data_IF_768871017748
#
_entry.id   IF_768871017748
#
_cell.length_a   1.000
_cell.length_b   1.000
_cell.length_c   1.000
_cell.angle_alpha   90.00
_cell.angle_beta   90.00
_cell.angle_gamma   90.00
#
_symmetry.space_group_name_H-M   'P 1'
#
loop_
_entity.id
_entity.type
_entity.pdbx_description
1 polymer ?
#
# COMPACT_ATOMS: atom_id res chain seq x y z
N UNK A 1 47.37 -1.07 6.67
CA UNK A 1 46.01 -1.58 6.12
C UNK A 1 44.83 -1.66 6.14
N UNK A 2 44.57 -1.37 7.51
CA UNK A 2 43.44 -0.86 8.09
C UNK A 2 42.36 0.49 8.12
N UNK A 3 43.55 1.62 7.69
CA UNK A 3 42.23 3.27 7.32
C UNK A 3 41.63 3.31 6.20
N UNK A 4 42.43 2.43 5.15
CA UNK A 4 41.11 2.74 3.61
C UNK A 4 40.20 2.16 3.42
N UNK A 5 39.78 1.13 3.97
CA UNK A 5 38.94 -0.25 4.46
C UNK A 5 37.47 0.99 5.28
N UNK A 6 38.11 1.20 6.45
CA UNK A 6 37.48 2.40 7.40
C UNK A 6 36.75 4.00 6.84
N UNK A 7 37.79 4.47 5.54
CA UNK A 7 37.42 5.39 4.61
C UNK A 7 36.38 4.75 3.93
N UNK A 8 36.48 4.09 3.15
CA UNK A 8 35.59 3.77 1.90
C UNK A 8 34.06 2.62 2.11
N UNK A 9 34.37 2.71 3.41
CA UNK A 9 32.63 1.93 4.14
C UNK A 9 32.21 3.16 4.57
N UNK A 10 32.60 4.49 5.24
CA UNK A 10 31.85 5.63 5.68
C UNK A 10 31.70 6.66 4.88
N UNK A 11 31.91 6.38 3.39
CA UNK A 11 31.98 6.99 2.34
C UNK A 11 30.30 6.50 1.12
N UNK A 12 30.81 4.72 1.86
CA UNK A 12 29.84 4.10 1.26
C UNK A 12 28.56 4.37 1.94
N UNK A 13 28.78 4.44 3.44
CA UNK A 13 27.53 4.72 4.13
C UNK A 13 26.92 6.43 4.20
N UNK A 14 27.86 7.49 4.37
CA UNK A 14 27.32 8.49 3.75
C UNK A 14 26.74 8.53 2.27
N UNK A 15 27.11 7.97 1.14
CA UNK A 15 26.34 8.05 0.07
C UNK A 15 24.79 7.39 -0.07
N UNK A 16 24.93 6.35 0.89
CA UNK A 16 23.56 5.26 0.92
C UNK A 16 22.79 6.38 1.50
N UNK A 17 22.78 6.99 2.80
CA UNK A 17 22.02 8.12 3.45
C UNK A 17 21.99 8.95 3.05
N UNK A 18 22.14 9.80 2.13
CA UNK A 18 21.95 10.65 0.85
C UNK A 18 21.13 10.29 -0.02
N UNK A 19 20.91 8.89 -0.54
CA UNK A 19 20.39 8.26 -1.34
C UNK A 19 19.02 7.79 -0.53
N UNK A 20 18.75 7.61 0.44
CA UNK A 20 17.82 7.50 0.98
C UNK A 20 17.21 8.45 1.55
N UNK A 21 17.64 10.05 2.11
CA UNK A 21 16.81 11.02 2.44
C UNK A 21 16.60 11.56 1.25
N UNK A 22 17.22 11.42 -0.08
CA UNK A 22 16.50 12.18 -1.52
C UNK A 22 15.49 10.97 -1.89
N UNK A 23 15.08 9.74 -1.54
CA UNK A 23 14.41 9.08 -1.94
C UNK A 23 13.22 9.52 -0.79
N UNK A 24 13.17 9.14 0.30
CA UNK A 24 12.03 9.93 0.83
C UNK A 24 11.60 11.31 0.83
N UNK A 25 12.27 12.44 0.20
CA UNK A 25 11.84 13.49 0.14
C UNK A 25 11.44 13.45 -1.37
N UNK A 26 11.71 12.98 -2.15
CA UNK A 26 11.17 12.24 -3.28
C UNK A 26 9.28 11.85 -2.98
N UNK A 27 9.26 10.39 -2.14
CA UNK A 27 8.49 10.00 -1.88
C UNK A 27 7.11 10.79 -1.24
N UNK A 28 7.78 11.95 -0.25
CA UNK A 28 6.91 12.61 0.22
C UNK A 28 6.31 13.78 -0.70
N UNK A 29 6.85 14.28 -1.80
CA UNK A 29 6.23 15.04 -2.81
C UNK A 29 5.42 14.33 -4.26
N UNK A 30 5.46 13.53 -4.05
CA UNK A 30 4.67 12.73 -5.06
C UNK A 30 3.74 11.81 -4.58
N UNK A 31 2.76 11.87 -5.89
CA UNK A 31 1.25 11.71 -5.31
C UNK A 31 1.26 9.87 -5.71
N UNK A 32 2.21 9.37 -6.82
CA UNK A 32 1.88 7.78 -6.73
C UNK A 32 3.95 7.85 -6.79
N UNK A 33 4.01 6.88 -6.45
CA UNK A 33 5.40 6.04 -6.45
C UNK A 33 5.40 4.95 -6.94
N UNK A 34 6.32 4.97 -8.43
CA UNK A 34 6.53 4.02 -9.10
C UNK A 34 7.91 3.47 -8.39
N UNK A 35 7.82 2.34 -7.51
CA UNK A 35 8.66 1.24 -7.52
C UNK A 35 9.29 0.15 -8.43
N UNK A 36 10.42 0.84 -9.43
CA UNK A 36 10.99 -0.13 -10.58
C UNK A 36 12.17 -1.71 -10.14
N UNK A 37 11.46 -2.24 -10.25
CA UNK A 37 11.80 -3.98 -10.07
C UNK A 37 12.37 -4.09 -11.91
N UNK A 38 14.34 -4.75 -11.33
CA UNK A 38 14.93 -5.46 -12.68
C UNK A 38 14.33 -6.85 -12.30
N UNK A 39 13.49 -7.51 -13.48
CA UNK A 39 13.20 -8.61 -13.40
C UNK A 39 14.03 -9.82 -13.62
N UNK A 40 15.12 -9.24 -13.80
CA UNK A 40 16.52 -10.34 -13.95
C UNK A 40 17.32 -10.59 -12.80
N UNK A 41 16.88 -9.59 -11.73
CA UNK A 41 17.54 -9.63 -9.89
C UNK A 41 16.47 -10.12 -9.22
N UNK A 42 15.07 -9.59 -9.70
CA UNK A 42 13.97 -9.93 -8.83
C UNK A 42 13.71 -8.26 -7.90
N UNK A 43 12.68 -8.83 -6.47
CA UNK A 43 12.67 -7.41 -5.66
C UNK A 43 13.53 -8.05 -4.71
N UNK A 44 14.40 -6.64 -4.40
CA UNK A 44 15.33 -7.03 -3.26
C UNK A 44 14.84 -6.10 -2.00
N UNK A 45 15.73 -6.25 -0.87
CA UNK A 45 15.37 -5.25 0.33
C UNK A 45 15.33 -4.16 0.34
N UNK A 46 15.98 -3.85 -0.84
CA UNK A 46 16.07 -2.16 -0.45
C UNK A 46 15.16 -1.84 -2.08
N UNK A 47 14.13 -2.35 -2.68
CA UNK A 47 13.48 -2.15 -3.57
C UNK A 47 11.96 -2.55 -2.02
N UNK A 48 11.81 -3.18 -1.05
CA UNK A 48 11.03 -3.28 -0.11
C UNK A 48 10.92 -2.79 0.69
N UNK A 49 12.34 -1.79 1.18
CA UNK A 49 12.71 -0.77 2.31
C UNK A 49 11.42 0.69 1.56
N UNK A 50 11.65 1.01 -0.29
CA UNK A 50 11.62 2.18 -0.69
C UNK A 50 10.00 1.65 -0.30
N UNK A 51 9.69 0.64 -0.89
CA UNK A 51 7.72 0.13 -1.25
C UNK A 51 7.17 0.84 0.61
N UNK A 52 8.02 0.34 1.02
CA UNK A 52 7.57 0.12 2.81
C UNK A 52 7.41 1.99 3.28
N UNK A 53 7.98 2.68 2.59
CA UNK A 53 8.38 4.02 2.70
C UNK A 53 6.95 4.64 2.35
N UNK A 54 6.70 4.62 0.64
CA UNK A 54 5.40 4.97 -0.39
C UNK A 54 4.16 4.72 0.64
N UNK A 55 4.03 3.29 0.91
CA UNK A 55 3.05 2.65 1.76
C UNK A 55 3.11 3.39 3.16
N UNK A 56 3.86 3.61 4.02
CA UNK A 56 4.00 4.37 5.27
C UNK A 56 3.43 5.88 5.35
N UNK A 57 3.41 6.83 4.26
CA UNK A 57 3.37 7.64 3.48
C UNK A 57 1.69 7.77 3.22
N UNK A 58 1.40 6.74 2.86
CA UNK A 58 0.13 6.76 2.14
C UNK A 58 -0.39 7.13 0.47
N UNK A 59 0.91 7.10 -0.06
CA UNK A 59 1.36 7.21 -1.13
C UNK A 59 0.21 5.88 -2.03
N UNK A 60 0.40 6.46 -3.51
CA UNK A 60 -0.80 5.44 -4.56
C UNK A 60 0.92 4.34 -4.26
N UNK A 61 0.53 3.39 -4.92
CA UNK A 61 2.40 2.44 -5.46
C UNK A 61 1.77 1.81 -6.70
N UNK A 62 2.59 1.63 -7.58
CA UNK A 62 3.04 0.70 -8.52
C UNK A 62 4.11 0.20 -8.72
N UNK A 63 3.94 -1.06 -8.72
CA UNK A 63 5.11 -1.70 -8.99
C UNK A 63 5.62 -2.01 -10.11
N UNK A 64 6.36 -1.51 -10.70
CA UNK A 64 7.01 -1.60 -12.29
C UNK A 64 7.89 -2.91 -12.38
N UNK A 65 7.62 -3.78 -12.66
CA UNK A 65 8.66 -4.97 -13.29
C UNK A 65 9.12 -4.68 -14.53
N UNK A 66 10.51 -4.26 -14.74
CA UNK A 66 11.48 -3.71 -15.92
C UNK A 66 12.32 -4.29 -16.39
N UNK A 67 12.62 -4.48 -17.64
CA UNK A 67 13.90 -5.33 -18.13
C UNK A 67 13.09 -6.70 -18.75
N UNK A 68 11.43 -6.78 -18.79
CA UNK A 68 10.76 -8.08 -19.27
C UNK A 68 10.68 -8.30 -20.42
N UNK A 69 11.88 -7.88 -21.45
CA UNK A 69 12.35 -7.88 -22.37
C UNK A 69 13.50 -9.42 -22.63
N UNK A 70 14.41 -8.70 -21.53
CA UNK A 70 15.04 -9.88 -21.14
C UNK A 70 14.93 -11.54 -20.42
N UNK A 71 13.95 -11.37 -19.84
CA UNK A 71 13.49 -12.63 -19.37
C UNK A 71 13.47 -13.98 -20.32
N UNK A 72 13.24 -15.35 -20.58
CA UNK A 72 13.01 -16.19 -21.13
C UNK A 72 11.74 -16.41 -20.28
N UNK A 73 10.45 -16.63 -21.28
CA UNK A 73 9.58 -16.87 -20.62
C UNK A 73 8.91 -17.90 -20.90
N UNK A 74 7.75 -18.41 -19.93
CA UNK A 74 7.63 -19.78 -20.67
C UNK A 74 5.50 -19.23 -19.73
N UNK A 75 5.10 -20.43 -19.97
CA UNK A 75 3.00 -19.69 -19.35
C UNK A 75 3.32 -19.69 -17.94
N UNK A 76 4.10 -19.81 -16.78
CA UNK A 76 4.05 -19.66 -15.62
C UNK A 76 5.05 -18.42 -14.97
N UNK A 77 6.11 -18.39 -15.82
CA UNK A 77 7.02 -17.08 -15.78
C UNK A 77 6.36 -15.47 -14.92
N UNK A 78 5.43 -14.82 -15.16
CA UNK A 78 4.81 -14.33 -14.52
C UNK A 78 4.14 -14.51 -13.52
N UNK A 79 3.63 -15.56 -13.01
CA UNK A 79 3.03 -16.02 -12.23
C UNK A 79 3.94 -15.95 -10.79
N UNK A 80 5.15 -16.79 -11.10
CA UNK A 80 6.26 -16.86 -10.39
C UNK A 80 6.84 -15.70 -10.25
N UNK A 81 7.08 -14.54 -10.75
CA UNK A 81 7.58 -12.78 -10.41
C UNK A 81 6.69 -12.50 -9.75
N UNK A 82 5.31 -12.31 -9.77
CA UNK A 82 4.03 -11.87 -9.16
C UNK A 82 3.80 -12.92 -7.69
N UNK A 83 3.95 -13.82 -7.66
CA UNK A 83 3.93 -14.08 -6.18
C UNK A 83 4.87 -13.89 -5.25
N UNK A 84 6.58 -14.16 -5.90
CA UNK A 84 7.38 -13.45 -5.19
C UNK A 84 7.25 -12.24 -5.03
N UNK A 85 6.94 -11.60 -5.09
CA UNK A 85 6.75 -9.90 -5.72
C UNK A 85 5.39 -9.60 -4.00
N UNK A 86 4.56 -10.42 -4.37
CA UNK A 86 3.46 -10.42 -3.48
C UNK A 86 3.90 -10.86 -1.74
N UNK A 87 4.67 -11.93 -2.05
CA UNK A 87 5.22 -12.93 -0.78
C UNK A 87 6.04 -11.69 0.32
N UNK A 88 7.02 -10.80 -0.88
CA UNK A 88 8.05 -9.85 0.27
C UNK A 88 7.47 -8.72 0.37
N UNK A 89 6.41 -8.18 -0.55
CA UNK A 89 5.36 -6.69 -0.11
C UNK A 89 4.43 -7.58 0.37
N UNK A 90 4.23 -8.17 1.20
CA UNK A 90 2.95 -8.67 1.94
C UNK A 90 2.21 -8.15 2.20
N UNK A 91 2.61 -7.10 3.17
CA UNK A 91 2.06 -5.84 3.64
C UNK A 91 0.95 -4.92 2.72
N UNK A 92 1.76 -4.51 1.47
CA UNK A 92 1.03 -3.91 0.23
C UNK A 92 0.24 -4.81 -0.85
N UNK A 93 -0.98 -5.78 -0.46
CA UNK A 93 -1.22 -6.53 -1.55
C UNK A 93 -2.07 -5.64 -2.90
N UNK A 94 -2.54 -4.48 -2.19
CA UNK A 94 -3.10 -3.62 -3.00
C UNK A 94 -2.65 -2.78 -4.57
N UNK A 95 -1.32 -2.89 -4.23
CA UNK A 95 -0.19 -2.57 -5.08
C UNK A 95 0.10 -3.12 -6.22
N UNK A 96 -0.41 -2.24 -7.39
CA UNK A 96 -0.60 -2.78 -9.08
C UNK A 96 1.18 -2.83 -9.21
N UNK A 97 0.83 -4.30 -9.91
CA UNK A 97 2.07 -4.73 -10.69
C UNK A 97 1.51 -4.60 -12.20
N UNK A 98 3.08 -4.22 -12.85
CA UNK A 98 2.90 -3.76 -14.43
C UNK A 98 4.00 -4.22 -15.04
N UNK A 99 4.32 -5.19 -16.30
CA UNK A 99 5.20 -6.21 -16.39
C UNK A 99 5.82 -5.18 -17.61
N UNK A 100 6.89 -4.86 -17.19
CA UNK A 100 7.29 -3.31 -18.58
C UNK A 100 8.88 -3.91 -19.12
N UNK A 101 8.72 -3.21 -20.33
CA UNK A 101 10.36 -2.81 -20.75
C UNK A 101 10.65 -1.42 -21.23
N UNK A 102 11.47 -0.79 -20.34
CA UNK A 102 11.46 0.84 -21.14
C UNK A 102 12.40 0.72 -21.95
N UNK A 103 13.07 -0.23 -22.57
CA UNK A 103 14.46 -0.30 -23.54
C UNK A 103 13.16 0.02 -24.85
N UNK A 104 12.16 -1.35 -25.03
CA UNK A 104 11.68 -1.94 -26.47
C UNK A 104 10.36 -0.88 -26.16
N UNK A 105 9.71 -0.26 -25.44
CA UNK A 105 8.62 0.09 -25.10
C UNK A 105 7.22 -0.85 -24.71
N UNK A 106 7.78 -2.16 -24.56
CA UNK A 106 6.83 -3.00 -24.33
C UNK A 106 6.23 -2.84 -22.71
N UNK A 107 4.23 -2.45 -22.85
CA UNK A 107 3.31 -2.16 -21.54
C UNK A 107 3.44 -0.66 -21.16
N UNK A 108 4.19 0.54 -21.75
CA UNK A 108 4.39 1.25 -21.28
C UNK A 108 3.22 2.14 -21.34
N UNK A 109 2.47 1.58 -22.49
CA UNK A 109 0.98 2.78 -22.13
C UNK A 109 0.16 1.97 -21.17
N UNK A 110 0.60 0.77 -21.14
CA UNK A 110 -0.06 0.07 -19.85
C UNK A 110 0.01 0.56 -18.08
N UNK A 111 1.38 1.37 -18.02
CA UNK A 111 2.28 1.40 -17.00
C UNK A 111 1.17 3.16 -16.81
N UNK A 112 0.74 3.94 -18.09
CA UNK A 112 -0.14 5.12 -17.85
C UNK A 112 -1.54 4.89 -17.69
N UNK A 113 -2.34 4.07 -18.22
CA UNK A 113 -3.44 3.65 -17.94
C UNK A 113 -3.36 2.98 -16.11
N UNK A 114 -2.44 1.99 -16.00
CA UNK A 114 -2.61 2.06 -14.55
C UNK A 114 -2.22 3.55 -13.69
N UNK A 115 -1.44 4.11 -13.36
CA UNK A 115 -1.11 5.71 -13.16
C UNK A 115 -2.45 6.12 -12.81
N UNK A 116 -3.38 6.41 -13.97
CA UNK A 116 -4.67 7.06 -14.12
C UNK A 116 -5.85 6.27 -13.05
N UNK A 117 -5.95 5.32 -13.46
CA UNK A 117 -6.41 4.22 -12.41
C UNK A 117 -6.37 4.40 -11.11
N UNK A 118 -5.19 4.76 -10.43
CA UNK A 118 -4.80 4.82 -9.18
C UNK A 118 -5.05 6.07 -8.64
N UNK A 119 -5.10 7.18 -9.49
CA UNK A 119 -5.31 8.57 -9.17
C UNK A 119 -6.78 8.71 -8.94
N UNK A 120 -7.53 8.01 -9.60
CA UNK A 120 -9.07 7.88 -9.79
C UNK A 120 -8.77 7.28 -8.18
N UNK A 121 -8.47 6.04 -8.19
CA UNK A 121 -9.22 4.92 -6.72
C UNK A 121 -8.75 6.18 -5.83
N UNK A 122 -7.21 7.06 -5.68
CA UNK A 122 -7.15 7.89 -4.47
C UNK A 122 -8.01 9.27 -4.39
N UNK A 123 -8.60 9.49 -5.38
CA UNK A 123 -9.62 10.31 -5.23
C UNK A 123 -11.43 10.01 -5.24
N UNK A 124 -11.27 8.83 -5.14
CA UNK A 124 -12.70 8.15 -5.06
C UNK A 124 -13.17 8.56 -3.59
N UNK A 125 -14.44 9.55 -3.42
CA UNK A 125 -15.13 9.75 -2.39
C UNK A 125 -16.52 8.95 -2.42
N UNK A 126 -16.45 8.28 -1.46
CA UNK A 126 -17.76 7.58 -1.08
C UNK A 126 -18.44 7.94 -0.44
N UNK A 127 -20.31 7.83 -0.88
CA UNK A 127 -21.08 8.55 0.17
C UNK A 127 -21.60 7.73 1.38
N UNK A 128 -21.66 8.62 2.58
CA UNK A 128 -21.46 7.85 3.58
C UNK A 128 -22.34 6.98 4.35
N UNK A 129 -24.03 6.86 3.41
CA UNK A 129 -24.92 5.57 3.48
C UNK A 129 -24.30 4.99 2.69
N UNK A 130 -23.66 4.63 1.55
CA UNK A 130 -23.25 3.68 1.02
C UNK A 130 -22.25 3.27 1.63
N UNK A 131 -21.30 3.71 2.54
CA UNK A 131 -20.37 3.17 3.33
C UNK A 131 -20.95 2.33 4.52
N UNK A 132 -21.74 2.63 5.08
CA UNK A 132 -22.20 2.49 6.60
C UNK A 132 -23.20 0.86 5.87
N UNK A 133 -23.76 0.98 5.24
CA UNK A 133 -24.45 -0.23 4.79
C UNK A 133 -23.23 -1.24 4.41
N UNK A 134 -22.13 -1.36 3.85
CA UNK A 134 -21.36 -2.15 3.39
C UNK A 134 -20.62 -2.23 4.92
N UNK A 135 -20.49 -1.29 5.53
CA UNK A 135 -20.08 -1.61 7.03
C UNK A 135 -21.45 -2.47 7.91
N UNK A 136 -22.34 -2.61 7.43
CA UNK A 136 -23.70 -3.07 8.43
C UNK A 136 -23.36 -4.68 7.98
N UNK A 137 -23.53 -4.88 6.62
CA UNK A 137 -23.27 -6.01 6.01
C UNK A 137 -21.92 -6.82 6.76
N UNK A 138 -20.56 -6.36 7.03
CA UNK A 138 -19.48 -6.74 7.23
C UNK A 138 -19.43 -7.21 8.84
N UNK A 139 -19.88 -6.03 9.60
CA UNK A 139 -20.87 -6.44 10.73
C UNK A 139 -21.81 -7.64 11.18
N UNK A 140 -22.62 -7.70 10.40
CA UNK A 140 -23.25 -9.18 10.58
C UNK A 140 -22.84 -10.51 9.25
N UNK A 141 -21.62 -10.26 8.60
CA UNK A 141 -21.18 -11.50 8.63
C UNK A 141 -20.14 -12.36 9.60
N UNK A 142 -18.95 -11.11 10.04
CA UNK A 142 -18.08 -11.11 10.89
C UNK A 142 -18.52 -10.12 12.30
N UNK A 143 -18.95 -10.99 13.31
CA UNK A 143 -19.11 -10.08 14.45
C UNK A 143 -18.20 -9.74 15.45
N UNK A 144 -18.11 -8.52 15.80
CA UNK A 144 -16.91 -7.70 16.24
C UNK A 144 -16.64 -7.96 17.47
N UNK A 145 -15.06 -8.37 17.77
CA UNK A 145 -14.58 -9.08 19.41
C UNK A 145 -14.82 -8.50 20.06
N UNK A 146 -14.60 -9.30 21.13
CA UNK A 146 -14.86 -8.85 22.47
C UNK A 146 -13.96 -9.44 23.50
N UNK A 147 -13.70 -8.69 24.65
CA UNK A 147 -12.56 -8.62 25.89
C UNK A 147 -13.56 -8.46 27.07
N UNK A 148 -12.68 -9.37 27.84
CA UNK A 148 -13.54 -9.25 29.28
C UNK A 148 -14.97 -8.88 29.86
N UNK A 149 -15.74 -9.66 28.31
CA UNK A 149 -16.92 -9.39 28.89
C UNK A 149 -17.50 -8.14 28.14
N UNK A 150 -16.49 -7.24 27.20
CA UNK A 150 -17.15 -6.09 26.90
C UNK A 150 -16.81 -6.59 25.11
N UNK A 151 -18.45 -5.97 24.80
CA UNK A 151 -18.25 -6.24 23.36
C UNK A 151 -17.72 -4.85 22.18
N UNK A 152 -17.23 -5.12 21.37
CA UNK A 152 -17.25 -3.73 20.34
C UNK A 152 -18.58 -3.75 19.80
N UNK A 153 -18.97 -2.26 20.23
CA UNK A 153 -19.36 -1.98 18.97
C UNK A 153 -19.39 -0.70 17.97
N UNK A 154 -19.60 -0.94 16.92
CA UNK A 154 -19.38 0.11 15.51
C UNK A 154 -20.85 0.90 15.34
N UNK A 155 -20.21 2.39 15.26
CA UNK A 155 -21.94 2.97 15.20
C UNK A 155 -21.99 3.11 13.91
N UNK A 156 -21.04 3.64 13.45
CA UNK A 156 -20.85 3.85 11.35
C UNK A 156 -19.46 4.36 11.29
N UNK A 157 -19.44 4.40 10.09
CA UNK A 157 -18.05 5.23 9.66
C UNK A 157 -18.31 6.29 8.65
N UNK A 158 -17.05 7.40 8.48
CA UNK A 158 -17.53 8.03 7.68
C UNK A 158 -15.73 8.37 6.33
N UNK A 159 -16.05 8.55 5.66
CA UNK A 159 -15.13 8.80 4.77
C UNK A 159 -14.62 10.55 5.06
N UNK A 160 -13.03 10.92 5.51
CA UNK A 160 -13.17 11.81 5.62
C UNK A 160 -11.47 12.69 4.96
N UNK A 161 -10.95 12.21 4.23
CA UNK A 161 -10.01 12.29 3.27
C UNK A 161 -10.03 11.96 2.18
N UNK A 162 -9.22 12.53 1.12
CA UNK A 162 -8.96 11.40 0.15
C UNK A 162 -7.22 11.23 -0.60
N UNK A 163 -6.70 10.92 -0.92
CA UNK A 163 -5.22 10.79 -0.55
C UNK A 163 -4.08 11.32 0.44
N UNK A 164 -4.15 9.99 1.06
CA UNK A 164 -4.72 8.63 1.10
C UNK A 164 -6.39 8.67 1.57
N UNK A 165 -7.14 8.07 0.84
CA UNK A 165 -8.50 7.97 1.26
C UNK A 165 -8.40 7.19 2.70
N UNK A 166 -9.03 8.23 3.50
CA UNK A 166 -8.98 7.96 5.12
C UNK A 166 -10.57 8.05 5.76
N UNK A 167 -10.56 6.64 6.58
CA UNK A 167 -11.85 6.58 6.85
C UNK A 167 -11.76 6.83 8.49
N UNK A 168 -13.00 7.40 8.89
CA UNK A 168 -12.89 7.12 10.46
C UNK A 168 -13.92 6.44 10.96
N UNK A 169 -13.83 5.78 11.88
CA UNK A 169 -14.68 4.13 11.98
C UNK A 169 -15.04 4.61 13.90
N UNK A 170 -16.39 5.06 14.20
CA UNK A 170 -16.55 5.43 15.51
C UNK A 170 -17.33 3.86 16.45
N UNK A 171 -16.77 3.90 17.30
CA UNK A 171 -17.16 2.82 18.05
C UNK A 171 -17.12 3.38 20.01
N UNK A 172 -17.58 2.14 20.52
CA UNK A 172 -17.59 2.52 21.81
C UNK A 172 -16.48 2.70 22.84
N UNK A 173 -15.46 1.96 22.50
CA UNK A 173 -14.29 1.93 22.79
C UNK A 173 -13.14 1.24 22.15
N UNK A 174 -12.14 2.03 21.69
CA UNK A 174 -11.07 2.06 20.73
C UNK A 174 -10.41 0.44 21.18
N UNK A 175 -9.70 0.36 22.40
CA UNK A 175 -8.97 -0.87 23.15
C UNK A 175 -9.72 -1.81 22.39
N UNK A 176 -11.06 -1.81 22.32
CA UNK A 176 -11.44 -3.41 21.82
C UNK A 176 -11.40 -3.48 19.85
N UNK A 177 -11.05 -2.50 19.15
CA UNK A 177 -10.70 -2.47 17.59
C UNK A 177 -9.31 -2.63 17.98
N UNK A 178 -9.34 -4.77 17.41
CA UNK A 178 -7.95 -5.46 17.14
C UNK A 178 -7.61 -5.05 15.39
N UNK A 179 -6.52 -4.87 15.65
CA UNK A 179 -5.78 -4.63 14.06
C UNK A 179 -6.66 -5.70 12.77
N UNK A 180 -6.31 -6.99 13.63
CA UNK A 180 -7.17 -8.01 12.61
C UNK A 180 -8.52 -7.88 12.39
N UNK A 181 -9.40 -7.21 13.14
CA UNK A 181 -10.72 -7.07 12.66
C UNK A 181 -10.31 -5.57 11.58
N UNK A 182 -10.12 -4.36 12.10
CA UNK A 182 -9.87 -3.25 10.79
C UNK A 182 -9.52 -3.75 9.79
N UNK A 183 -8.43 -5.03 9.31
CA UNK A 183 -7.83 -5.45 8.21
C UNK A 183 -8.82 -6.33 7.72
N UNK A 184 -9.89 -6.82 8.29
CA UNK A 184 -10.82 -7.62 7.81
C UNK A 184 -11.87 -6.39 7.20
N UNK A 185 -12.20 -5.16 7.67
CA UNK A 185 -13.27 -3.92 7.44
C UNK A 185 -12.38 -3.38 6.28
N UNK A 186 -11.33 -3.26 6.24
CA UNK A 186 -11.06 -2.90 4.80
C UNK A 186 -10.28 -3.52 3.52
N UNK A 187 -10.37 -4.80 4.26
CA UNK A 187 -10.76 -6.10 3.03
C UNK A 187 -12.32 -5.81 2.26
N UNK A 188 -13.27 -5.69 3.05
CA UNK A 188 -14.88 -5.34 2.80
C UNK A 188 -14.89 -3.66 2.51
N UNK A 189 -14.36 -2.89 2.14
CA UNK A 189 -14.08 -1.92 1.49
C UNK A 189 -13.56 -1.79 0.09
N UNK A 190 -12.56 -2.43 -0.06
CA UNK A 190 -11.43 -2.79 -1.27
C UNK A 190 -12.59 -3.74 -1.91
N UNK A 191 -12.98 -4.77 -1.38
CA UNK A 191 -14.03 -5.69 -2.12
C UNK A 191 -15.33 -5.15 -2.98
N UNK A 192 -15.86 -3.83 -2.38
CA UNK A 192 -17.32 -3.16 -2.86
C UNK A 192 -16.57 -2.21 -3.39
N UNK A 193 -15.72 -1.45 -3.32
CA UNK A 193 -15.04 -0.02 -4.04
C UNK A 193 -13.59 0.16 -4.81
N UNK A 194 -12.62 -1.16 -4.96
CA UNK A 194 -11.47 -1.56 -5.03
C UNK A 194 -10.41 -0.83 -4.58
N UNK A 195 -10.01 0.36 -5.08
CA UNK A 195 -9.41 1.15 -4.26
C UNK A 195 -7.68 0.13 -4.54
N UNK A 196 -7.55 -0.06 -5.77
CA UNK A 196 -6.19 -0.43 -6.48
C UNK A 196 -5.10 0.34 -6.59
N UNK A 197 -3.99 0.40 -5.77
CA UNK A 197 -2.47 0.81 -6.18
C UNK A 197 -2.58 2.15 -4.90
N UNK A 198 -3.95 2.26 -4.36
CA UNK A 198 -3.53 2.96 -2.95
C UNK A 198 -4.03 2.19 -1.17
N UNK A 199 -3.09 2.94 -0.76
CA UNK A 199 -3.31 2.18 0.76
C UNK A 199 -4.58 3.17 1.35
N UNK A 200 -5.17 3.05 1.80
CA UNK A 200 -6.44 3.15 3.22
C UNK A 200 -5.95 3.03 4.19
N UNK A 201 -5.94 4.23 5.02
CA UNK A 201 -5.96 4.44 6.55
C UNK A 201 -7.16 4.81 7.61
N UNK A 202 -7.25 4.24 8.43
CA UNK A 202 -8.21 4.03 9.29
C UNK A 202 -8.11 4.43 10.52
N UNK A 203 -8.85 5.13 11.30
CA UNK A 203 -8.75 6.32 12.11
C UNK A 203 -9.78 5.53 13.14
N UNK A 204 -9.70 4.93 14.33
CA UNK A 204 -10.43 4.82 15.42
C UNK A 204 -11.09 5.85 16.16
N UNK A 205 -12.10 6.23 16.50
CA UNK A 205 -12.40 7.25 17.56
C UNK A 205 -14.11 6.83 18.54
N UNK A 206 -13.62 7.11 19.64
CA UNK A 206 -14.72 6.93 20.45
C UNK A 206 -16.00 7.73 20.47
N UNK A 207 -17.15 7.54 20.26
CA UNK A 207 -18.41 8.48 20.50
C UNK A 207 -18.45 9.67 21.27
N UNK A 208 -18.57 10.75 20.96
CA UNK A 208 -18.17 11.65 21.97
C UNK A 208 -17.02 12.19 22.23
N UNK A 209 -15.30 11.63 21.78
CA UNK A 209 -14.21 12.34 21.75
C UNK A 209 -14.37 13.55 20.94
N UNK A 210 -14.49 15.09 21.29
CA UNK A 210 -14.30 16.05 20.89
C UNK A 210 -12.84 16.09 20.18
N UNK A 211 -12.75 16.73 19.09
CA UNK A 211 -11.10 17.21 18.43
C UNK A 211 -10.33 18.18 19.19
#
# INVERSE_FOLDING_TARGET
MGSEMCIRDRVKEEIERYSVIRTVTAVERADIVIVMIDASEGVTEQDAKIAGIAHERGKGVIIAVNKWDAIEKNDKTIYKHTNRIREVLAYMPYAELVFISAKTGLRISRMFETIDAVIENQTLRIQTGVLNEILSEAVAMQQPPSDKGKRLKIYYMTQVAVKPPTFVIFVNDKELMHFSYTRYLENKIRDAFGFAGTSLKFIIRERGEKE
#
